data_IF_694068854922
#
_entry.id   IF_694068854922
#
_cell.length_a   1.000
_cell.length_b   1.000
_cell.length_c   1.000
_cell.angle_alpha   90.00
_cell.angle_beta   90.00
_cell.angle_gamma   90.00
#
_symmetry.space_group_name_H-M   'P 1'
#
loop_
_entity.id
_entity.type
_entity.pdbx_description
1 polymer ?
#
# COMPACT_ATOMS: atom_id res chain seq x y z
N UNK A 1 14.18 -31.23 -53.02
CA UNK A 1 13.46 -30.44 -52.97
C UNK A 1 14.59 -28.65 -52.50
N UNK A 2 14.58 -27.87 -53.45
CA UNK A 2 15.62 -26.61 -53.30
C UNK A 2 14.68 -25.72 -52.58
N UNK A 3 15.60 -25.57 -51.09
CA UNK A 3 15.25 -24.17 -50.68
C UNK A 3 15.26 -23.36 -50.96
N UNK A 4 14.27 -22.09 -51.85
CA UNK A 4 15.19 -20.93 -52.02
C UNK A 4 15.45 -20.34 -50.98
N UNK A 5 16.62 -19.84 -50.81
CA UNK A 5 16.76 -18.67 -49.74
C UNK A 5 16.33 -17.52 -49.76
N UNK A 6 16.02 -16.88 -49.34
CA UNK A 6 14.95 -15.58 -49.33
C UNK A 6 16.06 -14.48 -49.69
N UNK A 7 15.61 -14.03 -50.78
CA UNK A 7 16.99 -12.58 -51.61
C UNK A 7 16.57 -11.44 -50.59
N UNK A 8 17.99 -10.57 -50.09
CA UNK A 8 18.12 -9.54 -49.91
C UNK A 8 17.09 -8.44 -49.69
N UNK A 9 16.60 -8.93 -51.17
CA UNK A 9 15.23 -7.67 -51.05
C UNK A 9 14.16 -7.98 -50.50
N UNK A 10 14.06 -9.69 -50.55
CA UNK A 10 12.39 -9.82 -49.36
C UNK A 10 12.90 -9.12 -47.35
N UNK A 11 13.98 -9.15 -47.21
CA UNK A 11 14.40 -8.72 -45.95
C UNK A 11 13.99 -7.31 -45.81
N UNK A 12 14.41 -6.18 -46.84
CA UNK A 12 14.13 -5.00 -47.07
C UNK A 12 13.20 -4.47 -46.68
N UNK A 13 11.93 -5.33 -47.36
CA UNK A 13 10.23 -5.33 -47.56
C UNK A 13 10.29 -5.23 -46.21
N UNK A 14 10.51 -6.59 -45.18
CA UNK A 14 9.90 -7.19 -43.67
C UNK A 14 10.26 -5.72 -42.81
N UNK A 15 11.66 -5.21 -42.96
CA UNK A 15 11.81 -4.37 -42.09
C UNK A 15 11.03 -3.19 -42.35
N UNK A 16 11.25 -2.53 -43.55
CA UNK A 16 10.31 -1.28 -43.84
C UNK A 16 8.66 -1.52 -43.96
N UNK A 17 8.34 -2.94 -43.07
CA UNK A 17 6.77 -3.16 -42.79
C UNK A 17 6.41 -3.23 -41.56
N UNK A 18 7.76 -3.92 -41.02
CA UNK A 18 7.67 -3.95 -39.74
C UNK A 18 7.89 -2.86 -38.61
N UNK A 19 8.66 -2.12 -39.04
CA UNK A 19 9.26 -0.51 -38.38
C UNK A 19 8.07 -0.03 -37.90
N UNK A 20 6.73 0.40 -38.78
CA UNK A 20 6.75 1.53 -38.65
C UNK A 20 4.94 0.62 -37.62
N UNK A 21 4.82 -0.67 -38.32
CA UNK A 21 4.23 -1.37 -37.01
C UNK A 21 4.72 -1.56 -35.60
N UNK A 22 5.52 -1.63 -35.33
CA UNK A 22 6.37 -1.18 -34.26
C UNK A 22 6.22 -0.41 -33.29
N UNK A 23 6.63 0.92 -34.12
CA UNK A 23 6.71 2.34 -34.26
C UNK A 23 5.02 2.43 -33.63
N UNK A 24 4.03 2.26 -34.19
CA UNK A 24 2.61 2.37 -33.91
C UNK A 24 1.94 1.79 -32.75
N UNK A 25 2.78 0.35 -32.39
CA UNK A 25 1.95 -0.79 -31.71
C UNK A 25 3.07 0.49 -30.08
N UNK A 26 4.47 0.37 -29.96
CA UNK A 26 5.14 1.94 -29.47
C UNK A 26 4.35 3.03 -29.01
N UNK A 27 3.51 3.88 -29.56
CA UNK A 27 2.71 4.71 -29.46
C UNK A 27 1.28 4.62 -29.20
N UNK A 28 0.91 3.28 -29.44
CA UNK A 28 -1.07 3.03 -28.88
C UNK A 28 -0.67 2.36 -27.82
N UNK A 29 -0.07 1.52 -26.70
CA UNK A 29 0.21 1.28 -25.97
C UNK A 29 1.22 2.51 -25.01
N UNK A 30 0.24 2.93 -24.06
CA UNK A 30 0.66 3.99 -23.36
C UNK A 30 1.05 3.41 -22.03
N UNK A 31 0.72 2.63 -21.24
CA UNK A 31 0.68 1.91 -20.56
C UNK A 31 1.52 1.13 -20.58
N UNK A 32 2.48 0.75 -21.39
CA UNK A 32 3.31 -0.75 -21.65
C UNK A 32 4.33 0.02 -22.94
N UNK A 33 5.03 0.87 -21.89
CA UNK A 33 6.06 1.50 -22.38
C UNK A 33 7.25 0.42 -22.77
N UNK A 34 7.77 0.07 -24.07
CA UNK A 34 8.90 -1.18 -23.87
C UNK A 34 10.00 -0.81 -23.16
N UNK A 35 10.55 0.62 -22.98
CA UNK A 35 11.03 1.29 -22.14
C UNK A 35 10.86 1.05 -20.70
N UNK A 36 9.91 0.83 -20.32
CA UNK A 36 9.87 1.02 -19.14
C UNK A 36 9.94 -0.31 -18.69
N UNK A 37 9.20 -1.50 -19.23
CA UNK A 37 9.48 -2.76 -19.33
C UNK A 37 10.50 -3.35 -18.86
N UNK A 38 11.82 -2.26 -20.11
CA UNK A 38 12.56 -2.67 -20.09
C UNK A 38 14.15 -2.67 -18.58
N UNK A 39 13.36 -1.19 -18.35
CA UNK A 39 13.87 -0.51 -16.98
C UNK A 39 13.20 -1.16 -15.83
N UNK A 40 12.09 -1.53 -15.59
CA UNK A 40 11.70 -2.66 -14.78
C UNK A 40 11.94 -3.93 -14.92
N UNK A 41 12.59 -4.26 -15.51
CA UNK A 41 13.49 -5.96 -15.71
C UNK A 41 14.58 -5.16 -15.58
N UNK A 42 15.49 -4.57 -16.14
CA UNK A 42 16.52 -4.24 -15.62
C UNK A 42 17.15 -3.97 -13.86
N UNK A 43 15.86 -3.37 -13.82
CA UNK A 43 16.04 -3.45 -11.68
C UNK A 43 15.19 -4.68 -11.24
N UNK A 44 14.68 -5.36 -12.37
CA UNK A 44 14.62 -6.78 -10.86
C UNK A 44 15.54 -7.34 -11.27
N UNK A 45 16.64 -7.26 -12.11
CA UNK A 45 18.08 -8.29 -12.28
C UNK A 45 18.87 -7.40 -11.03
N UNK A 46 18.82 -6.34 -10.43
CA UNK A 46 19.38 -5.45 -9.42
C UNK A 46 18.68 -4.56 -8.57
N UNK A 47 17.72 -5.75 -8.11
CA UNK A 47 16.92 -5.24 -7.43
C UNK A 47 17.66 -4.36 -6.02
N UNK A 48 18.48 -4.40 -5.59
CA UNK A 48 19.47 -3.80 -4.83
C UNK A 48 19.86 -2.37 -5.37
N UNK A 49 19.81 -1.71 -6.25
CA UNK A 49 20.22 -0.47 -6.62
C UNK A 49 19.30 0.36 -6.57
N UNK A 50 18.11 0.21 -6.37
CA UNK A 50 16.98 1.47 -6.52
C UNK A 50 16.24 1.42 -5.27
N UNK A 51 16.60 0.18 -4.11
CA UNK A 51 15.42 -0.05 -3.44
C UNK A 51 16.31 -0.22 -2.06
N UNK A 52 15.53 0.19 -1.12
CA UNK A 52 15.55 0.08 0.28
C UNK A 52 16.02 -1.43 1.25
N UNK A 53 16.39 -2.45 1.71
CA UNK A 53 16.04 -3.08 2.47
C UNK A 53 15.64 -2.84 4.01
N UNK A 54 14.26 -3.27 4.14
CA UNK A 54 13.47 -3.17 5.51
C UNK A 54 13.90 -4.61 5.69
N UNK A 55 14.29 -4.62 7.79
CA UNK A 55 13.92 -5.97 7.88
C UNK A 55 13.41 -6.05 8.97
N UNK A 56 12.26 -7.02 9.46
CA UNK A 56 12.07 -7.23 10.59
C UNK A 56 11.36 -8.55 10.94
N UNK A 57 11.51 -9.33 12.28
CA UNK A 57 11.63 -10.50 12.38
C UNK A 57 12.31 -11.90 11.98
N UNK A 58 13.42 -11.46 11.06
CA UNK A 58 14.22 -12.57 10.11
C UNK A 58 13.89 -12.59 8.69
N UNK A 59 12.79 -11.54 8.61
CA UNK A 59 12.12 -11.13 7.39
C UNK A 59 12.84 -9.90 6.75
N UNK A 60 12.59 -10.04 5.13
CA UNK A 60 13.24 -9.01 4.56
C UNK A 60 12.73 -8.57 3.47
N UNK A 61 12.32 -7.41 2.47
CA UNK A 61 11.55 -6.76 2.02
C UNK A 61 11.95 -5.21 1.35
N UNK A 62 12.46 -5.38 0.28
CA UNK A 62 12.56 -3.96 -0.38
C UNK A 62 11.87 -2.98 -1.18
N UNK A 63 12.13 -1.71 -0.94
CA UNK A 63 10.84 -0.75 -0.83
C UNK A 63 11.32 0.24 -1.55
N UNK A 64 10.91 0.94 -2.87
CA UNK A 64 11.11 1.81 -3.69
C UNK A 64 12.05 2.95 -3.17
N UNK A 65 11.38 3.70 -1.98
CA UNK A 65 11.75 4.74 -1.26
C UNK A 65 12.40 4.94 -0.25
N UNK A 66 13.91 5.78 -0.42
CA UNK A 66 14.57 5.31 0.95
C UNK A 66 13.55 6.03 2.34
N UNK A 67 12.90 7.36 2.38
CA UNK A 67 12.15 7.74 3.29
C UNK A 67 11.14 6.85 4.05
N UNK A 68 10.46 5.91 3.16
CA UNK A 68 9.89 5.29 3.60
C UNK A 68 9.84 3.88 3.94
N UNK A 69 10.84 3.43 3.73
CA UNK A 69 11.77 2.58 4.17
C UNK A 69 12.18 2.74 5.39
N UNK A 70 12.94 3.90 5.65
CA UNK A 70 13.52 4.15 6.98
C UNK A 70 12.37 4.47 8.05
N UNK A 71 11.61 4.64 7.86
CA UNK A 71 10.30 5.01 8.74
C UNK A 71 9.76 3.84 8.87
N UNK A 72 9.50 2.91 7.92
CA UNK A 72 9.01 1.66 8.31
C UNK A 72 10.38 0.84 9.11
N UNK A 73 11.40 0.67 8.90
CA UNK A 73 12.59 0.32 9.88
C UNK A 73 12.51 0.73 11.35
N UNK A 74 11.87 1.78 11.72
CA UNK A 74 11.60 2.56 12.53
C UNK A 74 10.46 1.70 13.56
N UNK A 75 9.52 1.73 12.92
CA UNK A 75 7.92 1.59 13.20
C UNK A 75 7.70 0.18 13.92
N UNK A 76 8.15 -0.81 12.90
CA UNK A 76 8.18 -2.42 12.77
C UNK A 76 8.73 -2.92 13.57
N UNK A 77 9.88 -2.72 14.43
CA UNK A 77 10.28 -3.35 15.68
C UNK A 77 9.20 -2.91 16.65
N UNK A 78 8.52 -1.86 17.16
CA UNK A 78 7.69 -1.35 17.63
C UNK A 78 6.37 -1.68 17.70
N UNK A 79 5.68 -2.11 16.70
CA UNK A 79 4.67 -3.08 16.45
C UNK A 79 5.06 -4.45 16.70
N UNK A 80 5.97 -5.19 16.91
CA UNK A 80 6.68 -6.28 16.83
C UNK A 80 6.61 -6.92 18.44
N UNK A 81 6.83 -5.64 19.43
CA UNK A 81 7.54 -5.84 20.67
C UNK A 81 6.07 -5.75 20.98
N UNK A 82 5.52 -4.71 20.76
CA UNK A 82 3.86 -4.56 21.10
C UNK A 82 2.60 -5.81 20.71
N UNK A 83 2.92 -6.09 19.61
CA UNK A 83 2.20 -7.29 19.49
C UNK A 83 2.14 -8.26 20.05
N UNK A 84 1.16 -9.46 19.82
CA UNK A 84 0.90 -10.62 20.53
C UNK A 84 0.61 -12.01 19.19
N UNK A 85 1.18 -12.60 19.25
CA UNK A 85 0.58 -13.82 18.95
C UNK A 85 -0.97 -13.99 18.35
N UNK A 86 -1.39 -14.06 16.96
CA UNK A 86 -2.52 -14.08 16.70
C UNK A 86 -3.24 -12.49 17.19
N UNK A 87 -2.85 -11.60 17.39
CA UNK A 87 -3.24 -10.12 16.92
C UNK A 87 -3.99 -9.69 15.38
N UNK A 88 -5.27 -9.41 15.72
CA UNK A 88 -5.85 -8.92 14.28
C UNK A 88 -4.94 -7.43 13.85
N UNK A 89 -4.52 -7.63 12.82
CA UNK A 89 -4.27 -6.72 12.34
C UNK A 89 -4.72 -6.11 10.92
N UNK A 90 -4.50 -4.18 11.42
CA UNK A 90 -5.43 -3.79 10.15
C UNK A 90 -4.02 -2.71 9.52
N UNK A 91 -3.79 -2.54 8.28
CA UNK A 91 -3.08 -1.88 7.60
C UNK A 91 -4.11 -1.19 6.41
N UNK A 92 -3.86 0.18 6.68
CA UNK A 92 -4.67 0.67 5.42
C UNK A 92 -3.81 2.24 5.49
N UNK A 93 -4.88 3.43 4.44
CA UNK A 93 -4.54 4.65 4.48
C UNK A 93 -4.16 5.35 5.28
N UNK A 94 -3.71 6.94 5.29
CA UNK A 94 -3.82 7.42 6.49
C UNK A 94 -5.83 8.10 6.80
N UNK A 95 -6.32 8.46 5.47
CA UNK A 95 -7.84 8.68 5.56
C UNK A 95 -8.21 7.60 5.04
N UNK A 96 -9.26 6.77 5.86
CA UNK A 96 -10.10 5.59 5.33
C UNK A 96 -11.37 5.87 4.47
N UNK A 97 -11.73 7.30 4.27
CA UNK A 97 -12.70 7.27 3.13
C UNK A 97 -11.87 7.61 1.90
N UNK A 98 -10.44 7.55 1.57
CA UNK A 98 -9.79 7.20 0.82
C UNK A 98 -9.10 5.97 0.77
N UNK A 99 -9.49 5.02 -0.38
CA UNK A 99 -8.41 3.97 -0.31
C UNK A 99 -7.40 3.61 -1.37
N UNK A 100 -6.71 4.45 -1.90
CA UNK A 100 -5.94 4.44 -2.91
C UNK A 100 -4.95 3.28 -2.82
N UNK A 101 -4.05 3.40 -2.06
CA UNK A 101 -3.30 1.75 -1.91
C UNK A 101 -3.12 1.50 -0.33
N UNK A 102 -2.52 0.13 -0.18
CA UNK A 102 -2.15 -0.37 1.38
C UNK A 102 -0.62 -0.67 0.87
N UNK A 103 -0.01 -0.61 2.54
CA UNK A 103 1.52 -1.33 2.33
C UNK A 103 1.09 -3.12 2.87
N UNK A 104 0.06 -3.76 1.89
CA UNK A 104 0.12 -5.19 2.40
C UNK A 104 1.51 -5.90 2.53
N UNK A 105 2.69 -5.62 2.08
CA UNK A 105 3.78 -6.36 2.40
C UNK A 105 3.70 -6.05 3.81
N UNK A 106 3.60 -5.33 4.85
CA UNK A 106 3.82 -5.48 5.48
C UNK A 106 3.83 -6.20 7.02
N UNK A 107 2.32 -6.97 6.69
CA UNK A 107 1.84 -8.76 6.91
C UNK A 107 2.60 -9.59 6.80
N UNK A 108 3.56 -9.15 5.57
CA UNK A 108 4.14 -10.15 5.96
C UNK A 108 5.77 -10.01 6.68
N UNK A 109 6.39 -8.80 7.34
CA UNK A 109 6.65 -8.30 7.92
C UNK A 109 6.93 -8.74 9.74
N UNK A 110 5.38 -8.85 9.97
CA UNK A 110 4.48 -8.82 11.21
C UNK A 110 4.37 -10.17 10.98
N UNK A 111 4.98 -11.36 11.16
CA UNK A 111 4.48 -12.76 11.31
C UNK A 111 3.79 -12.84 12.42
N UNK A 112 3.47 -13.11 13.80
CA UNK A 112 2.78 -13.16 14.91
C UNK A 112 1.57 -12.63 14.59
N UNK A 113 1.06 -11.77 13.96
CA UNK A 113 0.04 -10.99 13.44
C UNK A 113 -0.90 -11.92 12.32
N UNK A 114 -2.17 -11.40 12.18
CA UNK A 114 -2.78 -12.17 11.40
C UNK A 114 -3.63 -10.81 10.62
N UNK A 115 -4.43 -10.86 9.19
CA UNK A 115 -5.06 -9.87 8.54
C UNK A 115 -6.45 -9.56 9.23
N UNK A 116 -6.59 -8.54 9.86
CA UNK A 116 -7.79 -8.04 10.63
C UNK A 116 -8.93 -7.69 9.54
N UNK A 117 -8.89 -7.26 8.72
CA UNK A 117 -9.68 -7.01 7.90
C UNK A 117 -9.68 -8.06 6.47
N UNK A 118 -10.80 -7.84 5.77
CA UNK A 118 -11.11 -8.40 4.37
C UNK A 118 -10.11 -7.68 3.35
N UNK A 119 -10.22 -6.49 3.10
CA UNK A 119 -9.87 -5.60 2.21
C UNK A 119 -8.37 -5.51 2.66
N UNK A 120 -7.12 -6.25 2.31
CA UNK A 120 -6.03 -6.26 2.34
C UNK A 120 -5.23 -4.74 1.54
N UNK A 121 -5.85 -4.65 0.28
CA UNK A 121 -5.17 -3.68 -0.53
C UNK A 121 -5.96 -2.38 -0.93
N UNK A 122 -7.15 -3.03 -0.04
CA UNK A 122 -7.73 -1.42 0.27
C UNK A 122 -8.11 -0.92 -1.25
N UNK A 123 -8.93 -1.73 -1.41
CA UNK A 123 -9.69 -1.39 -3.35
C UNK A 123 -10.42 0.36 -3.00
N UNK A 124 -10.31 0.79 -3.84
CA UNK A 124 -11.31 1.96 -4.00
C UNK A 124 -12.48 1.71 -4.31
N UNK A 125 -13.44 2.67 -4.04
CA UNK A 125 -15.28 1.90 -3.77
C UNK A 125 -15.81 0.73 -3.39
N UNK A 126 -14.84 0.03 -2.85
CA UNK A 126 -15.48 -1.30 -1.92
C UNK A 126 -14.96 -1.36 -0.48
N UNK A 127 -13.83 -1.08 -0.46
CA UNK A 127 -13.00 -0.80 0.93
C UNK A 127 -13.95 0.48 1.83
N UNK A 128 -14.23 1.44 1.24
CA UNK A 128 -14.33 2.66 1.58
C UNK A 128 -15.78 2.95 1.14
N UNK A 129 -16.76 1.86 0.77
CA UNK A 129 -18.58 1.94 0.69
C UNK A 129 -19.07 1.95 2.47
N UNK A 130 -19.64 2.82 1.88
CA UNK A 130 -20.81 3.04 3.21
C UNK A 130 -21.29 1.49 3.69
N UNK A 131 -21.51 1.08 2.84
CA UNK A 131 -22.28 -0.94 3.58
C UNK A 131 -20.70 -1.67 3.15
N UNK A 132 -19.67 -1.20 3.38
CA UNK A 132 -18.22 -1.97 3.63
C UNK A 132 -18.32 -2.68 4.86
N UNK A 133 -17.63 -3.70 5.41
CA UNK A 133 -17.24 -3.99 6.24
C UNK A 133 -16.19 -3.52 7.32
N UNK A 134 -15.58 -2.56 6.82
CA UNK A 134 -14.09 -2.28 7.13
C UNK A 134 -14.35 -1.85 8.27
N UNK A 135 -15.26 -0.80 8.86
CA UNK A 135 -15.79 -0.50 10.11
C UNK A 135 -15.92 -1.47 11.07
N UNK A 136 -16.50 -2.74 10.73
CA UNK A 136 -16.54 -3.76 11.50
C UNK A 136 -15.29 -4.69 11.67
N UNK A 137 -14.42 -4.36 10.65
CA UNK A 137 -12.94 -5.20 10.97
C UNK A 137 -12.13 -4.63 11.79
N UNK A 138 -12.52 -3.21 11.50
CA UNK A 138 -11.84 -1.98 12.83
C UNK A 138 -12.16 -2.21 14.36
N UNK A 139 -13.58 -2.98 14.35
CA UNK A 139 -13.87 -2.49 15.95
C UNK A 139 -12.94 -4.26 16.61
N UNK A 140 -12.79 -5.13 15.81
CA UNK A 140 -12.17 -6.66 15.97
C UNK A 140 -10.87 -6.36 16.03
N UNK A 141 -10.55 -5.46 15.56
CA UNK A 141 -8.85 -5.46 15.46
C UNK A 141 -8.28 -4.85 16.90
N UNK A 142 -6.58 -5.61 16.55
CA UNK A 142 -5.62 -5.20 18.23
C UNK A 142 -4.99 -3.82 17.83
N UNK A 143 -4.21 -3.72 16.78
CA UNK A 143 -3.60 -3.09 15.87
C UNK A 143 -4.03 -2.80 14.35
N UNK A 144 -3.43 -1.34 14.32
CA UNK A 144 -4.01 -0.96 12.89
C UNK A 144 -2.34 -0.33 12.57
N UNK A 145 -1.78 -0.08 11.07
CA UNK A 145 -1.22 0.51 11.09
C UNK A 145 -1.68 1.27 9.61
N UNK A 146 -1.60 2.47 9.54
CA UNK A 146 -2.01 3.68 9.15
C UNK A 146 -0.75 4.20 7.94
N UNK A 147 -0.60 4.16 6.82
CA UNK A 147 0.40 4.36 5.87
C UNK A 147 -0.66 5.69 5.00
N UNK A 148 0.47 6.88 4.83
CA UNK A 148 0.45 8.58 4.08
C UNK A 148 0.80 8.26 2.58
N UNK A 149 1.98 7.25 2.74
CA UNK A 149 2.81 6.57 1.39
C UNK A 149 1.94 7.84 0.34
N UNK A 150 0.75 6.81 -0.12
CA UNK A 150 -0.12 7.15 -1.32
C UNK A 150 -1.19 7.81 -0.99
N UNK A 151 -1.39 9.40 0.00
CA UNK A 151 -1.84 10.23 0.22
C UNK A 151 -2.44 10.53 -1.60
N UNK A 152 -1.34 11.15 -2.38
CA UNK A 152 -1.04 12.02 -3.36
C UNK A 152 -1.36 11.18 -4.76
N UNK A 153 -1.62 9.67 -4.17
CA UNK A 153 -1.59 8.62 -5.34
C UNK A 153 -3.27 8.34 -5.83
N UNK A 154 -3.79 8.80 -7.22
CA UNK A 154 -5.02 8.54 -7.99
C UNK A 154 -4.93 7.45 -8.90
N UNK A 155 -5.61 6.30 -8.37
CA UNK A 155 -6.10 5.29 -9.68
C UNK A 155 -6.84 5.98 -10.69
N UNK A 156 -6.94 5.84 -11.60
CA UNK A 156 -8.30 5.74 -12.51
C UNK A 156 -9.50 5.55 -12.19
N UNK A 157 -9.80 5.61 -10.73
CA UNK A 157 -11.05 4.57 -10.38
C UNK A 157 -11.77 5.61 -9.41
N UNK A 158 -12.38 4.55 -8.27
CA UNK A 158 -12.54 6.43 -6.93
C UNK A 158 -12.17 5.93 -6.27
N UNK A 159 -10.72 6.01 -6.18
CA UNK A 159 -9.62 6.63 -5.27
C UNK A 159 -9.90 8.06 -4.75
N UNK A 160 -10.34 9.03 -5.42
CA UNK A 160 -10.38 10.70 -5.17
C UNK A 160 -11.55 10.48 -4.46
N UNK A 161 -12.91 9.85 -4.79
CA UNK A 161 -14.40 9.98 -3.72
C UNK A 161 -14.15 9.71 -2.59
N UNK A 162 -14.35 10.54 -2.01
CA UNK A 162 -14.59 10.43 -0.23
C UNK A 162 -15.21 9.38 -0.14
N UNK A 163 -15.13 8.01 0.81
CA UNK A 163 -16.50 7.09 1.34
C UNK A 163 -16.55 7.19 2.30
N UNK A 164 -16.89 6.18 3.32
CA UNK A 164 -17.43 6.41 4.66
C UNK A 164 -16.90 7.02 5.71
N UNK A 165 -17.27 7.58 6.87
CA UNK A 165 -16.76 8.10 7.68
C UNK A 165 -16.31 7.57 8.68
N UNK A 166 -17.25 6.14 8.33
CA UNK A 166 -17.64 5.13 9.67
C UNK A 166 -15.88 4.77 9.96
N UNK A 167 -15.29 4.08 9.41
CA UNK A 167 -13.98 3.38 9.98
C UNK A 167 -13.06 4.40 9.97
N UNK A 168 -12.88 5.70 10.07
CA UNK A 168 -12.03 6.76 10.75
C UNK A 168 -13.12 6.95 11.92
N UNK A 169 -14.03 6.86 12.16
CA UNK A 169 -14.64 6.81 13.44
C UNK A 169 -14.23 6.24 13.92
N UNK A 170 -14.59 4.65 14.03
CA UNK A 170 -13.89 3.49 15.16
C UNK A 170 -12.18 3.76 15.36
N UNK A 171 -11.87 4.84 14.48
CA UNK A 171 -10.05 4.55 14.71
C UNK A 171 -9.75 5.35 15.83
N UNK A 172 -10.83 6.48 15.71
CA UNK A 172 -10.78 7.87 16.64
C UNK A 172 -11.05 6.81 17.92
N UNK A 173 -12.43 6.63 18.21
CA UNK A 173 -13.12 6.06 19.17
C UNK A 173 -12.19 5.39 20.03
N UNK A 174 -11.61 4.17 19.03
CA UNK A 174 -11.10 3.21 19.62
C UNK A 174 -9.56 2.64 19.77
N UNK A 175 -8.54 4.08 19.44
CA UNK A 175 -7.36 3.91 18.99
C UNK A 175 -6.49 4.48 19.72
N UNK A 176 -5.99 4.13 20.43
CA UNK A 176 -4.73 4.91 20.97
C UNK A 176 -3.14 5.40 19.91
N UNK A 177 -2.59 6.01 19.66
CA UNK A 177 -1.34 6.32 19.15
C UNK A 177 -0.47 5.59 19.84
N UNK A 178 0.28 4.72 19.35
CA UNK A 178 1.46 4.25 19.43
C UNK A 178 3.08 5.14 19.45
N UNK A 179 3.11 4.99 17.87
CA UNK A 179 3.71 5.54 17.56
C UNK A 179 3.42 6.59 15.91
N UNK A 180 3.91 7.49 15.75
CA UNK A 180 3.78 8.28 14.46
C UNK A 180 5.41 8.82 14.14
N UNK A 181 5.38 8.05 12.43
CA UNK A 181 6.72 8.52 12.26
C UNK A 181 6.59 9.70 11.44
N UNK A 182 5.70 10.22 10.72
CA UNK A 182 4.90 11.03 9.70
C UNK A 182 4.23 10.28 8.54
N UNK A 183 5.25 9.99 7.74
CA UNK A 183 4.25 9.07 7.22
C UNK A 183 3.29 7.77 7.51
N UNK A 184 4.28 7.03 8.72
CA UNK A 184 3.19 5.81 9.29
C UNK A 184 3.05 5.86 10.04
N UNK A 185 1.87 5.71 10.52
CA UNK A 185 0.73 6.25 12.16
C UNK A 185 0.61 4.64 12.76
N UNK A 186 1.81 4.17 13.67
CA UNK A 186 1.17 2.85 14.51
C UNK A 186 -0.29 3.21 15.91
N UNK A 187 -1.25 2.17 15.43
CA UNK A 187 -2.20 2.53 16.15
C UNK A 187 -2.58 1.21 17.19
N UNK A 188 -2.54 1.23 18.83
CA UNK A 188 -3.25 -0.05 19.40
C UNK A 188 -4.12 0.07 19.47
N UNK A 189 -5.49 -0.55 19.80
CA UNK A 189 -6.59 -0.67 20.78
C UNK A 189 -6.57 -0.22 22.23
N UNK A 190 -6.54 1.01 22.92
CA UNK A 190 -7.12 1.87 23.62
C UNK A 190 -7.29 1.23 24.92
N UNK A 191 -6.48 0.83 26.22
CA UNK A 191 -6.76 -0.26 27.21
C UNK A 191 -8.11 -0.43 27.96
N UNK A 192 -8.35 0.93 27.89
CA UNK A 192 -10.06 1.47 28.67
C UNK A 192 -11.10 1.18 27.74
N UNK A 193 -11.34 0.82 26.36
CA UNK A 193 -11.93 0.56 24.80
C UNK A 193 -12.23 1.97 24.85
N UNK A 194 -11.59 3.20 24.98
CA UNK A 194 -12.33 4.76 24.54
C UNK A 194 -11.12 5.17 24.17
N UNK A 195 -11.18 6.26 23.18
CA UNK A 195 -10.09 6.78 22.36
C UNK A 195 -9.54 8.54 23.07
N UNK A 196 -8.50 8.48 22.76
CA UNK A 196 -8.04 9.88 23.26
C UNK A 196 -9.01 10.91 23.41
N UNK A 197 -10.72 11.02 22.60
CA UNK A 197 -11.17 12.13 22.40
C UNK A 197 -12.23 12.22 23.74
N UNK A 198 -12.45 10.70 24.68
CA UNK A 198 -13.18 10.65 25.91
C UNK A 198 -12.69 11.66 26.95
N UNK A 199 -11.74 12.43 26.66
CA UNK A 199 -11.11 13.38 28.01
C UNK A 199 -11.54 15.19 28.17
N UNK A 200 -11.84 15.40 26.77
CA UNK A 200 -12.38 16.59 26.27
C UNK A 200 -13.46 17.03 26.39
N UNK A 201 -14.36 16.01 27.50
CA UNK A 201 -15.64 16.22 28.30
C UNK A 201 -15.88 17.12 29.68
N UNK A 202 -15.23 17.08 30.47
CA UNK A 202 -15.20 17.40 32.11
C UNK A 202 -14.09 18.26 32.39
N UNK A 203 -14.51 19.86 32.71
CA UNK A 203 -14.23 20.55 33.34
C UNK A 203 -14.78 22.00 33.26
N UNK A 204 -15.29 22.90 32.71
CA UNK A 204 -15.49 23.79 33.51
C UNK A 204 -16.85 24.00 33.62
N UNK A 205 -17.17 23.96 35.10
CA UNK A 205 -17.88 24.47 35.90
C UNK A 205 -17.57 25.35 37.01
N UNK A 206 -17.84 26.57 37.06
CA UNK A 206 -17.22 27.30 38.73
C UNK A 206 -16.16 27.94 38.93
N UNK A 207 -16.43 29.10 38.33
CA UNK A 207 -16.24 30.57 39.57
C UNK A 207 -16.60 32.23 38.58
#
# INVERSE_FOLDING_TARGET
ARTRRPSWSSWRVLALGTLPLVAILYLLVPNFLVRDFADISLETFDARRNSHEIRNDGRVFYYGAESNAAELAELLPVASRIAKPGDRLVIGTGDLRKTPLSEAFVYFLLPETRPGTFYIEMDPGVANADDSRLADDLRHADLVILSRAWDEFHEPNDSRVLGSTAPNRVLRDRFCSVLNTGTYELLRRCADGTGPQGEAGGTTAGR
#
